data_IF_514828194881
#
_entry.id   IF_514828194881
#
_cell.length_a   1.000
_cell.length_b   1.000
_cell.length_c   1.000
_cell.angle_alpha   90.00
_cell.angle_beta   90.00
_cell.angle_gamma   90.00
#
_symmetry.space_group_name_H-M   'P 1'
#
loop_
_entity.id
_entity.type
_entity.pdbx_description
1 polymer ?
#
# COMPACT_ATOMS: atom_id res chain seq x y z
N UNK A 1 3.97 29.78 40.34
CA UNK A 1 3.83 29.22 38.92
C UNK A 1 5.48 28.92 38.33
N UNK A 2 4.99 27.15 37.85
CA UNK A 2 5.81 26.21 37.64
C UNK A 2 6.85 26.07 37.13
N UNK A 3 7.71 25.77 37.59
CA UNK A 3 8.91 26.04 36.69
C UNK A 3 9.79 24.84 36.17
N UNK A 4 7.85 23.90 35.79
CA UNK A 4 8.58 22.64 34.93
C UNK A 4 7.38 22.64 33.53
N UNK A 5 7.69 23.83 32.97
CA UNK A 5 6.67 23.62 31.76
C UNK A 5 7.71 24.56 30.97
N UNK A 6 8.70 24.70 31.04
CA UNK A 6 10.19 25.36 30.34
C UNK A 6 11.20 24.63 30.21
N UNK A 7 11.28 23.30 29.96
CA UNK A 7 12.01 22.71 29.24
C UNK A 7 11.71 21.69 28.19
N UNK A 8 10.88 21.96 27.52
CA UNK A 8 10.81 20.54 26.29
C UNK A 8 12.19 21.37 25.20
N UNK A 9 13.28 20.40 25.33
CA UNK A 9 13.98 20.55 24.29
C UNK A 9 13.84 21.25 23.08
N UNK A 10 14.24 22.53 22.94
CA UNK A 10 13.98 23.40 21.66
C UNK A 10 14.41 22.06 20.03
N UNK A 11 13.54 21.50 19.69
CA UNK A 11 13.93 20.66 18.11
C UNK A 11 14.01 22.31 17.22
N UNK A 12 15.44 22.71 16.85
CA UNK A 12 15.62 23.53 16.08
C UNK A 12 14.80 23.21 14.61
N UNK A 13 13.43 23.37 14.36
CA UNK A 13 12.59 23.31 13.27
C UNK A 13 13.33 23.69 12.09
N UNK A 14 13.85 24.72 11.99
CA UNK A 14 14.58 25.65 10.96
C UNK A 14 15.86 24.31 10.30
N UNK A 15 16.96 23.94 11.62
CA UNK A 15 17.89 22.95 11.05
C UNK A 15 17.40 21.70 10.40
N UNK A 16 16.47 21.07 11.49
CA UNK A 16 15.41 20.12 10.40
C UNK A 16 15.12 20.05 9.38
N UNK A 17 14.39 21.00 8.68
CA UNK A 17 13.65 21.41 7.54
C UNK A 17 15.24 21.50 6.26
N UNK A 18 16.08 22.11 6.87
CA UNK A 18 17.59 21.98 5.95
C UNK A 18 18.08 20.86 6.27
N UNK A 19 18.02 20.18 6.66
CA UNK A 19 18.71 18.79 6.78
C UNK A 19 17.48 18.00 6.09
N UNK A 20 16.49 18.12 6.27
CA UNK A 20 15.87 17.29 5.26
C UNK A 20 15.73 17.74 3.70
N UNK A 21 15.40 19.01 3.50
CA UNK A 21 16.45 19.45 1.89
C UNK A 21 17.63 18.98 1.60
N UNK A 22 18.24 19.22 2.34
CA UNK A 22 19.47 18.65 2.04
C UNK A 22 19.61 17.36 1.52
N UNK A 23 19.37 16.24 2.44
CA UNK A 23 18.98 15.01 2.21
C UNK A 23 18.12 14.79 0.97
N UNK A 24 17.18 15.14 0.74
CA UNK A 24 16.28 15.17 -0.56
C UNK A 24 16.92 15.46 -1.52
N UNK A 25 17.76 16.55 -1.70
CA UNK A 25 18.58 16.66 -3.03
C UNK A 25 19.86 15.79 -3.67
N UNK A 26 19.92 14.86 -2.39
CA UNK A 26 21.13 14.15 -2.40
C UNK A 26 20.82 12.95 -2.70
N UNK A 27 19.97 12.17 -2.16
CA UNK A 27 19.46 10.90 -2.35
C UNK A 27 19.16 10.25 -3.47
N UNK A 28 18.76 10.62 -4.38
CA UNK A 28 19.11 10.23 -6.13
C UNK A 28 20.31 10.01 -6.47
N UNK A 29 21.71 10.68 -5.91
CA UNK A 29 22.84 10.96 -6.25
C UNK A 29 23.54 9.88 -5.51
N UNK A 30 23.41 9.67 -4.05
CA UNK A 30 24.41 9.26 -3.09
C UNK A 30 24.25 7.34 -3.35
N UNK A 31 25.91 7.48 -2.50
CA UNK A 31 26.02 5.94 -2.75
C UNK A 31 25.23 4.95 -2.31
N UNK A 32 24.74 3.63 -2.83
CA UNK A 32 24.41 2.62 -2.29
C UNK A 32 25.05 1.94 -1.35
N UNK A 33 24.64 1.50 -0.15
CA UNK A 33 25.15 0.74 1.07
C UNK A 33 24.81 -0.60 0.96
N UNK A 34 23.29 -1.10 0.78
CA UNK A 34 23.04 -2.12 0.53
C UNK A 34 21.86 -2.12 -0.04
N UNK A 35 21.43 -3.09 -0.98
CA UNK A 35 19.90 -3.60 -1.43
C UNK A 35 19.35 -4.58 -1.59
N UNK A 36 18.00 -4.43 -1.38
CA UNK A 36 17.25 -6.01 -1.06
C UNK A 36 16.20 -5.77 -2.25
N UNK A 37 15.71 -6.71 -2.15
CA UNK A 37 14.46 -7.03 -3.01
C UNK A 37 13.36 -7.52 -2.44
N UNK A 38 12.18 -7.35 -2.17
CA UNK A 38 11.30 -7.87 -1.32
C UNK A 38 9.65 -7.74 -1.98
N UNK A 39 9.08 -9.44 -2.02
CA UNK A 39 7.98 -9.11 -2.40
C UNK A 39 7.00 -9.70 -1.20
N UNK A 40 6.27 -8.52 -0.54
CA UNK A 40 5.66 -8.98 0.36
C UNK A 40 4.43 -9.87 0.47
N UNK A 41 4.93 -10.78 1.53
CA UNK A 41 3.49 -11.74 1.50
C UNK A 41 1.81 -11.25 1.98
N UNK A 42 1.01 -11.58 0.84
CA UNK A 42 -0.46 -11.30 0.81
C UNK A 42 -0.83 -11.40 2.39
N UNK A 43 -1.43 -10.37 3.04
CA UNK A 43 -2.23 -10.06 4.50
C UNK A 43 -2.97 -11.22 4.08
N UNK A 44 -3.26 -11.88 5.45
CA UNK A 44 -4.37 -13.08 5.40
C UNK A 44 -5.85 -12.26 5.37
N UNK A 45 -6.22 -10.99 5.95
CA UNK A 45 -7.14 -9.99 5.59
C UNK A 45 -7.86 -9.96 4.47
N UNK A 46 -6.65 -9.16 3.64
CA UNK A 46 -6.75 -9.21 2.63
C UNK A 46 -7.59 -10.68 1.32
N UNK A 47 -6.67 -11.79 1.68
CA UNK A 47 -7.21 -13.38 1.47
C UNK A 47 -8.54 -13.81 1.54
N UNK A 48 -9.00 -12.91 2.98
CA UNK A 48 -10.60 -13.10 4.03
C UNK A 48 -11.10 -12.51 2.94
N UNK A 49 -11.00 -10.95 2.57
CA UNK A 49 -11.74 -10.30 2.54
C UNK A 49 -12.13 -10.64 1.01
N UNK A 50 -11.05 -11.20 -0.07
CA UNK A 50 -11.66 -11.46 -1.47
C UNK A 50 -12.34 -12.72 -1.07
N UNK A 51 -12.14 -13.77 -0.62
CA UNK A 51 -13.22 -15.10 -0.16
C UNK A 51 -14.66 -14.76 -0.25
N UNK A 52 -14.81 -13.73 1.03
CA UNK A 52 -15.78 -13.22 2.02
C UNK A 52 -16.60 -12.51 0.34
N UNK A 53 -16.16 -11.38 -0.62
CA UNK A 53 -16.77 -11.14 -1.34
C UNK A 53 -17.34 -12.35 -2.36
N UNK A 54 -16.55 -12.93 -2.65
CA UNK A 54 -17.01 -14.30 -3.99
C UNK A 54 -18.20 -15.19 -3.10
N UNK A 55 -17.99 -15.01 -1.86
CA UNK A 55 -19.10 -16.46 -1.03
C UNK A 55 -20.35 -15.54 -0.83
N UNK A 56 -19.87 -14.68 0.11
CA UNK A 56 -21.48 -13.45 0.91
C UNK A 56 -22.01 -13.40 0.40
N UNK A 57 -22.33 -12.55 -1.28
CA UNK A 57 -23.38 -11.78 -1.67
C UNK A 57 -24.20 -13.04 -2.61
N UNK A 58 -23.13 -14.53 -2.95
CA UNK A 58 -24.01 -15.11 -3.85
C UNK A 58 -24.81 -16.05 -2.75
N UNK A 59 -24.31 -16.49 -1.81
CA UNK A 59 -24.75 -17.34 -0.43
C UNK A 59 -26.33 -15.92 -0.06
N UNK A 60 -26.04 -14.77 0.21
CA UNK A 60 -27.47 -14.15 0.56
C UNK A 60 -27.89 -14.03 -0.58
N UNK A 61 -28.11 -14.25 -2.06
CA UNK A 61 -29.05 -14.38 -3.17
C UNK A 61 -29.49 -15.59 -2.88
N UNK A 62 -29.06 -16.79 -2.93
CA UNK A 62 -29.69 -18.10 -2.51
C UNK A 62 -30.25 -18.23 -1.77
N UNK A 63 -30.11 -18.16 -0.51
CA UNK A 63 -31.27 -18.11 0.80
C UNK A 63 -32.48 -17.42 0.58
N UNK A 64 -32.84 -16.84 -0.65
CA UNK A 64 -33.93 -15.76 -0.74
C UNK A 64 -34.83 -16.59 -1.85
N UNK A 65 -34.32 -17.27 -2.69
CA UNK A 65 -35.12 -18.06 -3.73
C UNK A 65 -35.96 -19.28 -3.36
N UNK A 66 -37.09 -19.44 -4.36
CA UNK A 66 -38.07 -20.37 -4.06
C UNK A 66 -37.51 -21.77 -5.13
N UNK A 67 -37.41 -23.51 -4.48
CA UNK A 67 -36.54 -24.53 -5.15
C UNK A 67 -36.55 -24.47 -6.52
N UNK A 68 -37.50 -23.90 -7.27
CA UNK A 68 -37.85 -24.88 -8.53
C UNK A 68 -36.89 -24.06 -9.78
N UNK A 69 -36.33 -23.19 -9.74
CA UNK A 69 -35.94 -21.92 -10.85
C UNK A 69 -34.56 -21.77 -10.64
N UNK A 70 -33.84 -22.56 -9.52
CA UNK A 70 -32.83 -21.54 -8.69
C UNK A 70 -31.31 -21.94 -8.93
N UNK A 71 -31.06 -22.91 -10.03
CA UNK A 71 -29.67 -23.25 -10.29
C UNK A 71 -28.50 -22.70 -11.07
N UNK A 72 -29.28 -21.83 -12.21
CA UNK A 72 -28.78 -21.19 -13.52
C UNK A 72 -28.34 -19.80 -12.50
N UNK A 73 -29.24 -19.04 -12.05
CA UNK A 73 -29.41 -17.90 -11.61
C UNK A 73 -28.36 -17.91 -10.61
N UNK A 74 -28.30 -19.08 -9.50
CA UNK A 74 -27.29 -18.82 -8.59
C UNK A 74 -26.18 -19.33 -9.43
N UNK A 75 -25.98 -19.74 -10.12
CA UNK A 75 -24.23 -20.16 -11.10
C UNK A 75 -24.18 -18.79 -11.93
N UNK A 76 -24.68 -17.72 -12.27
CA UNK A 76 -24.19 -17.47 -13.08
C UNK A 76 -24.24 -16.05 -11.68
N UNK A 77 -24.53 -15.77 -10.58
CA UNK A 77 -24.31 -14.99 -9.93
C UNK A 77 -23.41 -15.37 -9.14
N UNK A 78 -22.78 -16.62 -8.30
CA UNK A 78 -21.46 -17.22 -8.49
C UNK A 78 -20.46 -16.84 -9.31
N UNK A 79 -20.43 -16.72 -10.37
CA UNK A 79 -19.91 -16.60 -11.76
C UNK A 79 -19.25 -15.20 -11.55
N UNK A 80 -20.05 -14.18 -11.73
CA UNK A 80 -19.84 -12.89 -11.87
C UNK A 80 -18.89 -12.29 -10.43
N UNK A 81 -19.40 -12.69 -9.20
CA UNK A 81 -18.82 -12.42 -7.70
C UNK A 81 -17.29 -13.21 -7.42
N UNK A 82 -17.63 -14.52 -8.50
CA UNK A 82 -15.87 -15.16 -8.58
C UNK A 82 -14.88 -14.14 -9.71
N UNK A 83 -15.24 -13.45 -10.49
CA UNK A 83 -15.02 -13.05 -11.52
C UNK A 83 -14.41 -11.31 -10.55
N UNK A 84 -15.30 -10.88 -10.00
CA UNK A 84 -15.33 -9.70 -9.33
C UNK A 84 -13.85 -10.36 -8.19
N UNK A 85 -14.24 -11.16 -7.32
CA UNK A 85 -13.13 -11.39 -6.57
C UNK A 85 -11.44 -11.79 -6.73
N UNK A 86 -11.37 -12.55 -7.90
CA UNK A 86 -10.53 -12.72 -9.21
C UNK A 86 -9.86 -10.55 -9.31
N UNK A 87 -10.46 -10.25 -9.92
CA UNK A 87 -10.78 -8.42 -9.95
C UNK A 87 -9.98 -7.66 -9.00
N UNK A 88 -10.45 -7.96 -8.09
CA UNK A 88 -10.11 -7.48 -6.46
C UNK A 88 -8.63 -7.71 -6.35
N UNK A 89 -8.91 -9.06 -6.21
CA UNK A 89 -7.77 -9.82 -6.03
C UNK A 89 -6.44 -9.45 -6.98
N UNK A 90 -6.25 -9.04 -8.14
CA UNK A 90 -5.49 -8.72 -8.81
C UNK A 90 -5.09 -6.85 -9.73
N UNK A 91 -6.18 -6.03 -8.95
CA UNK A 91 -6.08 -4.90 -8.63
C UNK A 91 -5.75 -3.73 -7.06
N UNK A 92 -6.57 -4.77 -6.55
CA UNK A 92 -6.76 -3.56 -4.79
C UNK A 92 -5.81 -4.46 -4.34
N UNK A 93 -6.02 -5.18 -4.59
CA UNK A 93 -4.54 -6.32 -3.33
C UNK A 93 -3.29 -7.00 -4.80
N UNK A 94 -3.15 -6.37 -5.47
CA UNK A 94 -1.94 -6.76 -6.00
C UNK A 94 -0.49 -6.69 -5.56
N UNK A 95 -0.19 -7.74 -6.03
CA UNK A 95 0.94 -8.19 -5.20
C UNK A 95 1.70 -7.32 -5.85
N UNK A 96 2.84 -6.97 -5.03
CA UNK A 96 3.64 -5.39 -5.46
C UNK A 96 5.30 -5.92 -4.95
N UNK A 97 6.37 -5.85 -5.79
CA UNK A 97 7.76 -6.12 -5.60
C UNK A 97 8.31 -4.84 -5.14
N UNK A 98 9.43 -4.76 -4.49
CA UNK A 98 10.05 -3.21 -3.98
C UNK A 98 11.22 -4.13 -4.29
N UNK A 99 11.85 -2.72 -4.80
CA UNK A 99 13.41 -2.96 -4.63
C UNK A 99 14.41 -1.75 -4.34
N UNK A 100 14.45 -1.70 -3.48
CA UNK A 100 15.44 -1.28 -2.30
C UNK A 100 16.60 -0.90 -1.69
N UNK A 101 17.18 0.34 -2.20
CA UNK A 101 18.60 0.80 -2.44
C UNK A 101 18.66 1.64 -0.55
N UNK A 102 19.39 1.11 0.36
CA UNK A 102 19.67 2.00 1.15
C UNK A 102 21.08 2.54 0.88
N UNK A 103 21.01 4.62 0.83
CA UNK A 103 22.07 4.99 0.91
C UNK A 103 22.62 5.92 2.40
N UNK A 104 23.65 6.35 2.22
CA UNK A 104 23.72 7.48 3.64
C UNK A 104 22.91 8.07 3.51
N UNK A 105 22.08 8.75 3.08
CA UNK A 105 21.12 9.75 3.24
C UNK A 105 19.78 9.45 3.92
N UNK A 106 19.27 8.52 3.04
CA UNK A 106 18.34 7.49 3.15
C UNK A 106 17.99 6.30 1.80
N UNK A 107 16.60 6.03 1.94
CA UNK A 107 16.16 4.82 0.97
C UNK A 107 15.70 5.43 -0.15
N UNK A 108 16.28 4.90 -1.48
CA UNK A 108 15.11 5.12 -2.57
C UNK A 108 14.83 3.49 -3.11
N UNK A 109 13.55 3.46 -3.96
CA UNK A 109 12.76 2.10 -3.85
C UNK A 109 11.98 2.62 -5.25
N UNK A 110 11.87 1.37 -6.15
CA UNK A 110 10.90 1.30 -6.90
C UNK A 110 10.21 -0.01 -6.59
N UNK A 111 8.61 0.67 -6.57
CA UNK A 111 7.64 -0.04 -6.26
C UNK A 111 7.15 -0.89 -8.15
N UNK A 112 7.11 -1.87 -8.24
CA UNK A 112 6.78 -3.07 -8.67
C UNK A 112 5.31 -3.55 -8.98
N UNK A 113 4.05 -3.66 -9.97
CA UNK A 113 3.30 -4.38 -10.22
C UNK A 113 3.99 -5.77 -10.54
N UNK A 114 3.55 -6.84 -9.36
CA UNK A 114 3.81 -8.32 -9.74
C UNK A 114 2.81 -9.21 -9.93
N UNK A 115 2.00 -8.54 -10.71
CA UNK A 115 0.83 -9.83 -11.95
C UNK A 115 1.52 -9.98 -13.17
N UNK A 116 1.04 -11.05 -12.95
CA UNK A 116 1.62 -11.81 -14.23
C UNK A 116 0.76 -10.92 -16.04
N UNK A 117 1.65 -11.03 -16.83
CA UNK A 117 1.32 -10.07 -17.81
C UNK A 117 -0.30 -10.24 -18.49
N UNK A 118 -0.37 -11.75 -18.89
CA UNK A 118 -1.82 -12.27 -18.76
C UNK A 118 -3.02 -11.43 -18.10
N UNK A 119 -2.99 -11.04 -16.86
CA UNK A 119 -3.88 -10.14 -16.02
C UNK A 119 -3.83 -9.11 -16.70
N UNK A 120 -3.06 -8.03 -17.31
CA UNK A 120 -3.44 -6.63 -17.94
C UNK A 120 -3.84 -6.76 -19.60
N UNK A 121 -3.26 -8.11 -20.12
CA UNK A 121 -4.42 -8.51 -21.17
C UNK A 121 -5.79 -9.02 -20.98
N UNK A 122 -5.94 -9.52 -20.31
CA UNK A 122 -7.38 -9.76 -20.28
C UNK A 122 -8.27 -8.75 -19.48
N UNK A 123 -7.61 -8.20 -18.68
CA UNK A 123 -8.26 -6.57 -18.07
C UNK A 123 -8.37 -5.72 -19.67
N UNK A 124 -7.96 -5.64 -20.33
CA UNK A 124 -7.46 -4.54 -21.46
C UNK A 124 -8.54 -5.53 -22.36
N UNK A 125 -9.15 -6.53 -22.66
CA UNK A 125 -9.71 -7.54 -23.38
C UNK A 125 -11.44 -6.82 -22.89
N UNK A 126 -11.19 -7.81 -21.47
CA UNK A 126 -12.78 -7.26 -21.12
C UNK A 126 -12.97 -6.02 -20.42
N UNK A 127 -12.36 -4.57 -20.45
CA UNK A 127 -13.03 -3.68 -20.81
C UNK A 127 -13.04 -2.76 -22.08
N UNK A 128 -12.86 -3.80 -23.02
CA UNK A 128 -12.47 -3.41 -24.69
C UNK A 128 -14.81 -4.22 -24.92
N UNK A 129 -14.46 -5.73 -24.53
CA UNK A 129 -15.85 -5.93 -24.04
C UNK A 129 -17.23 -4.96 -23.52
N UNK A 130 -16.71 -4.73 -22.45
CA UNK A 130 -17.75 -4.04 -21.73
C UNK A 130 -17.81 -2.72 -22.30
N UNK A 131 -17.21 -1.75 -22.49
CA UNK A 131 -17.87 -1.20 -23.44
C UNK A 131 -18.29 -1.02 -24.50
N UNK A 132 -18.33 -2.21 -25.31
CA UNK A 132 -19.13 -2.47 -26.43
C UNK A 132 -20.02 -2.98 -26.19
N UNK A 133 -20.60 -3.48 -25.11
CA UNK A 133 -21.96 -4.21 -24.52
C UNK A 133 -22.82 -3.06 -24.58
N UNK A 134 -21.79 -1.85 -23.45
CA UNK A 134 -22.41 -0.64 -22.68
C UNK A 134 -23.20 0.18 -23.93
N UNK A 135 -22.47 0.31 -25.04
CA UNK A 135 -22.81 0.83 -26.36
C UNK A 135 -24.17 0.35 -27.10
N UNK A 136 -23.82 -0.83 -27.27
CA UNK A 136 -25.21 -1.47 -27.77
C UNK A 136 -26.66 -1.12 -26.83
N UNK A 137 -25.98 -1.79 -25.38
CA UNK A 137 -26.94 -1.05 -24.44
C UNK A 137 -27.49 0.43 -24.73
N UNK A 138 -26.52 1.12 -24.82
CA UNK A 138 -27.98 2.68 -25.24
C UNK A 138 -28.54 2.59 -26.17
N UNK A 139 -28.05 1.71 -27.19
CA UNK A 139 -28.97 1.83 -28.58
C UNK A 139 -29.94 1.07 -28.92
N UNK A 140 -30.61 -0.37 -28.10
CA UNK A 140 -31.37 -0.71 -27.82
C UNK A 140 -32.19 -0.38 -26.62
N UNK A 141 -31.86 -0.04 -25.30
CA UNK A 141 -32.74 0.76 -24.19
C UNK A 141 -33.01 2.20 -24.19
N UNK A 142 -31.93 3.03 -25.37
CA UNK A 142 -32.23 4.41 -25.35
C UNK A 142 -31.70 5.29 -24.32
N UNK A 143 -31.93 6.31 -23.98
CA UNK A 143 -30.52 7.29 -23.30
C UNK A 143 -30.82 6.89 -21.94
N UNK A 144 -31.70 6.62 -21.57
CA UNK A 144 -31.86 6.12 -20.02
C UNK A 144 -31.11 4.69 -19.68
N UNK A 145 -30.81 4.21 -20.31
CA UNK A 145 -29.30 3.36 -20.09
C UNK A 145 -28.25 3.87 -19.48
N UNK A 146 -27.90 5.40 -19.62
CA UNK A 146 -26.36 6.38 -19.47
C UNK A 146 -26.41 5.93 -18.32
N UNK A 147 -27.65 6.05 -17.17
CA UNK A 147 -27.24 6.18 -15.83
C UNK A 147 -26.21 5.21 -15.64
N UNK A 148 -26.88 3.90 -16.25
CA UNK A 148 -26.31 2.89 -15.59
C UNK A 148 -24.89 2.71 -16.66
N UNK A 149 -25.05 2.82 -18.16
CA UNK A 149 -23.70 2.47 -18.96
C UNK A 149 -22.46 3.43 -19.23
N UNK A 150 -23.12 4.82 -18.49
CA UNK A 150 -21.67 5.74 -18.52
C UNK A 150 -20.97 5.49 -17.38
N UNK A 151 -21.39 4.88 -16.35
CA UNK A 151 -20.56 4.47 -14.89
C UNK A 151 -19.62 3.41 -15.58
N UNK A 152 -20.20 2.30 -16.45
CA UNK A 152 -19.63 1.37 -17.07
C UNK A 152 -18.34 1.58 -17.94
N UNK A 153 -18.91 2.45 -18.79
CA UNK A 153 -17.92 2.82 -19.98
C UNK A 153 -16.95 3.74 -19.13
N UNK A 154 -17.09 4.27 -18.06
CA UNK A 154 -15.69 4.89 -17.35
C UNK A 154 -14.92 3.90 -16.65
N UNK A 155 -15.40 2.41 -16.21
CA UNK A 155 -14.46 1.84 -16.00
C UNK A 155 -14.05 0.90 -17.01
N UNK A 156 -14.95 0.70 -18.19
CA UNK A 156 -14.76 -0.08 -18.93
C UNK A 156 -12.94 0.43 -19.61
N UNK A 157 -13.19 2.09 -19.70
CA UNK A 157 -11.98 3.07 -20.41
C UNK A 157 -10.94 2.60 -19.46
N UNK A 158 -10.86 2.56 -18.19
CA UNK A 158 -10.03 2.23 -16.75
C UNK A 158 -9.49 1.02 -17.41
N UNK A 159 -10.10 -0.01 -17.08
CA UNK A 159 -9.75 -1.43 -17.74
C UNK A 159 -9.22 -1.66 -19.31
N UNK A 160 -9.41 -0.90 -20.29
CA UNK A 160 -8.96 -1.11 -22.05
C UNK A 160 -7.45 -0.55 -21.74
N UNK A 161 -7.92 0.51 -20.86
CA UNK A 161 -5.51 1.00 -20.64
C UNK A 161 -5.30 0.61 -19.30
N UNK A 162 -5.75 -0.60 -18.63
CA UNK A 162 -4.41 -1.37 -17.69
C UNK A 162 -3.40 -1.66 -18.70
N UNK A 163 -2.19 -1.33 -17.50
CA UNK A 163 -0.60 -1.53 -17.62
C UNK A 163 -0.25 -1.64 -16.79
N UNK A 164 1.00 -2.64 -16.76
CA UNK A 164 1.80 -2.96 -15.27
C UNK A 164 2.45 -0.98 -15.22
N UNK A 165 2.37 -0.77 -13.31
CA UNK A 165 2.74 0.14 -13.38
C UNK A 165 4.22 -0.18 -12.82
N UNK A 166 5.35 1.37 -12.77
CA UNK A 166 6.40 1.57 -11.53
C UNK A 166 6.40 2.59 -10.81
N UNK A 167 6.16 2.96 -9.60
CA UNK A 167 6.13 3.79 -9.09
C UNK A 167 7.99 3.55 -8.52
N UNK A 168 8.07 5.16 -7.72
CA UNK A 168 9.78 5.78 -7.25
C UNK A 168 9.11 6.49 -6.22
N UNK A 169 9.64 6.02 -4.76
CA UNK A 169 9.64 6.08 -3.94
C UNK A 169 10.63 6.65 -3.36
N UNK A 170 10.76 7.45 -2.46
CA UNK A 170 12.28 7.99 -1.34
C UNK A 170 11.59 8.05 0.14
N UNK A 171 12.88 7.77 0.71
CA UNK A 171 12.60 7.68 2.25
C UNK A 171 13.69 8.53 3.26
N UNK A 172 13.41 9.16 3.67
CA UNK A 172 14.41 10.09 4.07
C UNK A 172 15.23 9.54 5.44
N UNK A 173 16.29 9.44 5.66
CA UNK A 173 16.86 8.51 7.18
C UNK A 173 17.26 9.91 7.69
N UNK A 174 16.60 10.03 9.40
CA UNK A 174 16.67 10.45 10.23
C UNK A 174 18.37 10.75 10.84
N UNK A 175 18.95 11.64 11.76
CA UNK A 175 20.59 11.27 11.72
C UNK A 175 20.27 10.92 13.16
N UNK A 176 19.28 10.50 14.04
CA UNK A 176 19.35 9.13 15.42
C UNK A 176 17.85 8.91 15.04
N UNK A 177 17.78 7.68 14.89
CA UNK A 177 16.45 6.58 14.98
C UNK A 177 16.30 5.38 15.78
N UNK A 178 14.84 5.05 16.32
CA UNK A 178 14.93 3.85 16.50
C UNK A 178 14.51 3.02 15.23
N UNK A 179 14.75 1.51 15.15
CA UNK A 179 13.92 0.78 14.17
C UNK A 179 13.29 -0.28 15.01
N UNK A 180 12.10 -0.52 14.42
CA UNK A 180 10.92 -1.51 14.78
C UNK A 180 10.75 -2.39 13.96
N UNK A 181 11.22 -3.61 14.21
CA UNK A 181 10.50 -5.00 13.12
C UNK A 181 9.54 -5.46 13.67
N UNK A 182 8.46 -5.58 12.59
CA UNK A 182 6.88 -6.10 12.51
C UNK A 182 6.98 -7.67 11.95
N UNK A 183 7.33 -8.69 12.60
CA UNK A 183 7.31 -9.85 11.98
C UNK A 183 6.46 -10.57 11.54
N UNK A 184 5.14 -10.34 11.77
CA UNK A 184 3.94 -10.74 11.04
C UNK A 184 3.52 -10.41 9.39
N UNK A 185 4.05 -8.74 9.26
CA UNK A 185 3.79 -8.09 8.12
C UNK A 185 5.69 -8.29 7.48
N UNK A 186 6.75 -9.05 7.55
CA UNK A 186 7.83 -8.22 7.06
C UNK A 186 8.31 -7.19 6.79
N UNK A 187 7.84 -6.26 8.40
CA UNK A 187 8.42 -4.69 7.88
C UNK A 187 9.24 -4.21 8.62
N UNK A 188 9.88 -3.26 8.58
CA UNK A 188 10.86 -2.36 9.46
C UNK A 188 10.18 -0.94 9.15
N UNK A 189 10.05 -0.19 10.66
CA UNK A 189 9.59 0.75 10.71
C UNK A 189 10.56 1.21 11.50
N UNK A 190 11.16 2.92 10.70
CA UNK A 190 12.46 3.91 10.90
C UNK A 190 11.84 4.90 11.79
N UNK A 191 12.00 5.33 13.14
CA UNK A 191 11.46 6.58 13.62
C UNK A 191 12.58 7.16 14.17
N UNK A 192 12.14 8.30 14.21
CA UNK A 192 13.09 9.78 14.64
C UNK A 192 13.32 9.82 15.96
N UNK A 193 14.42 9.81 16.53
CA UNK A 193 14.20 9.75 18.24
C UNK A 193 13.23 10.70 18.85
N UNK A 194 12.80 11.85 18.33
CA UNK A 194 11.85 12.97 19.04
C UNK A 194 10.77 12.73 17.65
N UNK A 195 9.99 11.53 17.54
CA UNK A 195 9.03 11.22 16.44
C UNK A 195 7.48 12.39 16.90
N UNK A 196 7.40 12.19 18.05
CA UNK A 196 6.20 12.84 18.70
C UNK A 196 6.10 14.42 18.78
N UNK A 197 7.55 15.01 19.05
CA UNK A 197 7.48 16.38 18.76
C UNK A 197 8.01 16.89 17.53
N UNK A 198 8.59 16.16 16.59
CA UNK A 198 8.48 16.36 14.91
C UNK A 198 7.19 16.40 14.15
N UNK A 199 6.19 15.75 15.20
CA UNK A 199 4.95 15.38 14.14
C UNK A 199 4.25 16.62 14.85
N UNK A 200 4.21 17.08 15.99
CA UNK A 200 3.30 18.22 16.60
C UNK A 200 3.93 19.39 16.04
N UNK A 201 4.73 19.62 15.17
CA UNK A 201 5.34 20.76 14.58
C UNK A 201 5.36 20.47 13.08
N UNK A 202 4.93 19.31 12.74
CA UNK A 202 4.35 19.42 11.19
C UNK A 202 5.22 18.86 10.08
N UNK A 203 6.81 18.26 10.98
CA UNK A 203 7.54 17.17 10.48
C UNK A 203 7.25 15.97 10.13
N UNK A 204 6.28 15.53 9.17
CA UNK A 204 6.08 14.28 8.76
C UNK A 204 7.27 13.38 7.88
N UNK A 205 8.03 13.99 7.12
CA UNK A 205 9.01 13.57 6.03
C UNK A 205 10.05 12.50 6.70
N UNK A 206 9.74 12.34 8.05
CA UNK A 206 10.86 11.10 8.50
C UNK A 206 9.57 9.67 8.76
N UNK A 207 8.33 10.19 8.69
CA UNK A 207 7.70 9.13 9.46
C UNK A 207 6.94 8.40 7.66
N UNK A 208 7.23 7.03 7.00
CA UNK A 208 7.01 6.60 6.04
C UNK A 208 5.21 6.52 6.87
N UNK A 209 4.34 6.39 5.87
CA UNK A 209 3.11 6.38 6.21
C UNK A 209 2.99 4.71 5.84
N UNK A 210 4.04 3.42 4.99
CA UNK A 210 4.11 2.25 4.94
C UNK A 210 5.13 1.80 5.61
N UNK A 211 5.50 0.90 6.23
CA UNK A 211 6.77 0.60 6.49
C UNK A 211 7.75 0.08 5.78
N UNK A 212 8.85 -0.21 5.69
CA UNK A 212 9.91 -0.47 4.79
C UNK A 212 9.75 -2.39 4.31
N UNK A 213 9.37 -2.96 4.12
CA UNK A 213 9.22 -4.11 3.15
C UNK A 213 10.88 -4.89 3.58
N UNK A 214 10.84 -5.97 4.50
CA UNK A 214 12.09 -6.63 4.57
C UNK A 214 11.82 -8.23 4.38
N UNK A 215 12.71 -8.93 3.38
CA UNK A 215 12.38 -10.79 3.89
C UNK A 215 13.25 -11.20 5.23
N UNK A 216 13.36 -12.27 5.55
CA UNK A 216 13.72 -12.65 6.98
C UNK A 216 15.43 -12.85 7.03
N UNK A 217 15.72 -13.23 5.67
CA UNK A 217 16.82 -13.27 4.84
C UNK A 217 17.92 -12.13 4.84
N UNK A 218 17.22 -11.27 4.85
CA UNK A 218 18.07 -9.84 4.21
C UNK A 218 17.63 -8.97 5.69
N UNK A 219 16.85 -9.11 6.83
CA UNK A 219 16.77 -8.44 8.05
C UNK A 219 18.40 -8.35 8.52
N UNK A 220 19.36 -9.32 9.19
CA UNK A 220 20.40 -8.88 9.85
C UNK A 220 21.47 -7.97 9.07
N UNK A 221 21.15 -8.19 7.43
CA UNK A 221 22.21 -7.14 6.85
C UNK A 221 22.19 -6.20 7.01
N UNK A 222 20.03 -5.52 6.62
CA UNK A 222 20.12 -4.13 6.94
C UNK A 222 20.19 -3.54 7.88
N UNK A 223 19.87 -4.17 9.22
CA UNK A 223 20.49 -3.95 10.69
C UNK A 223 21.40 -3.55 11.01
N UNK A 224 22.77 -4.47 10.11
CA UNK A 224 24.04 -4.47 10.02
C UNK A 224 24.56 -3.05 9.70
N UNK A 225 24.00 -2.76 8.33
CA UNK A 225 24.51 -1.46 7.81
C UNK A 225 23.75 -0.69 8.24
N UNK A 226 22.84 -0.43 8.85
CA UNK A 226 21.82 0.53 9.91
C UNK A 226 22.99 0.98 11.45
N UNK A 227 23.03 -0.14 12.08
CA UNK A 227 24.28 0.37 13.15
C UNK A 227 25.83 0.90 12.47
N UNK A 228 25.65 0.22 11.36
CA UNK A 228 27.46 0.22 10.53
C UNK A 228 27.52 1.85 10.79
N UNK A 229 26.42 2.43 9.71
CA UNK A 229 26.59 3.79 8.96
C UNK A 229 25.67 4.99 9.70
N UNK A 230 25.08 4.97 10.52
CA UNK A 230 23.77 5.24 11.43
C UNK A 230 23.64 5.32 12.56
N UNK A 231 23.43 6.27 13.14
CA UNK A 231 22.95 6.69 14.83
C UNK A 231 21.83 5.90 15.26
N UNK A 232 21.89 4.47 15.40
CA UNK A 232 21.10 3.82 16.13
C UNK A 232 20.71 3.78 17.21
N UNK A 233 19.80 4.12 18.06
CA UNK A 233 19.31 4.30 19.49
C UNK A 233 18.67 2.96 19.92
N UNK A 234 17.53 2.22 19.17
CA UNK A 234 17.37 1.26 19.70
C UNK A 234 16.68 -0.09 18.33
N UNK A 235 16.95 -0.98 18.80
CA UNK A 235 16.36 -1.59 18.13
C UNK A 235 15.26 -2.74 18.35
N UNK A 236 14.04 -2.93 17.97
CA UNK A 236 13.08 -3.46 18.97
C UNK A 236 11.69 -4.75 18.10
N UNK A 237 11.34 -5.67 18.14
CA UNK A 237 10.74 -6.20 17.93
C UNK A 237 8.80 -6.09 18.25
N UNK A 238 8.37 -5.07 17.11
CA UNK A 238 6.91 -4.57 17.42
C UNK A 238 6.22 -5.48 17.25
N UNK A 239 5.34 -6.31 18.32
CA UNK A 239 3.66 -7.02 18.23
C UNK A 239 2.61 -6.41 17.71
N UNK A 240 2.82 -5.09 17.68
CA UNK A 240 1.48 -4.38 17.05
C UNK A 240 1.75 -3.11 16.62
N UNK A 241 1.17 -2.26 15.49
CA UNK A 241 1.56 -0.99 15.06
C UNK A 241 1.08 -0.09 15.62
N UNK A 242 0.56 -0.35 17.32
CA UNK A 242 -0.30 0.66 18.27
C UNK A 242 1.08 0.87 19.34
N UNK A 243 1.42 2.15 19.09
CA UNK A 243 1.84 2.82 20.00
C UNK A 243 1.62 4.22 19.30
N UNK A 244 0.48 4.29 18.92
CA UNK A 244 -0.15 5.70 18.53
C UNK A 244 -1.29 5.76 19.41
N UNK A 245 -1.03 5.96 20.95
CA UNK A 245 -2.11 6.31 22.00
C UNK A 245 -2.97 7.43 20.88
N UNK A 246 -4.57 7.20 20.80
CA UNK A 246 -5.20 7.97 20.07
C UNK A 246 -6.25 8.53 20.77
N UNK A 247 -5.35 8.35 22.72
CA UNK A 247 -6.09 9.55 23.05
C UNK A 247 -5.56 11.26 23.03
N UNK A 248 -4.77 11.75 22.36
CA UNK A 248 -4.64 12.96 21.67
C UNK A 248 -4.90 13.25 20.54
N UNK A 249 -6.09 13.00 19.82
CA UNK A 249 -6.86 13.34 18.70
C UNK A 249 -8.11 13.81 19.25
N UNK A 250 -8.64 14.05 20.27
CA UNK A 250 -9.40 14.73 20.77
C UNK A 250 -9.08 16.09 21.42
#
# INVERSE_FOLDING_TARGET
>A
MDMDEMVFYSLDELAIKQEIAYKKENLPTADVLFSWVCTPKRLFFEELHVLLMIVVPPLLFILQMEEDDNFIYAFIFFVIFFLFGLYYRFTIFQPKTYSYELTKVGIRYTIEENVHENFYKFSRAGGKLAAFVSVIAVIFLGPLALAGAGAGLLHARAMSNHRKRTEYETHIMPNSFRVRYHRARQEVAINPRHEKEMMSIGIYSFGTREDIHISPDKLYQLLFYLKKEFDVIDIKEAKTHKELNREYLN
#
